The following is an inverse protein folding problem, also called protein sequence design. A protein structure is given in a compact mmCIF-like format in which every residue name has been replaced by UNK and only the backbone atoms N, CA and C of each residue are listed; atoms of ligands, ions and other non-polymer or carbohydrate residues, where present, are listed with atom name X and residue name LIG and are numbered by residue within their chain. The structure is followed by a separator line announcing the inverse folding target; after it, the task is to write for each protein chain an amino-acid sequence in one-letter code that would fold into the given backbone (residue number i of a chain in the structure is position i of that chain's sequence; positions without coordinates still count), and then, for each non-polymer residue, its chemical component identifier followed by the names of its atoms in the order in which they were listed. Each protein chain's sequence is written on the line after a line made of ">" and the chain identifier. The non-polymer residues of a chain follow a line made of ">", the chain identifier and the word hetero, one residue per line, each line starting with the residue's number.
data_IF_418742537532
#
_entry.id   IF_418742537532
#
_cell.length_a   1.000
_cell.length_b   1.000
_cell.length_c   1.000
_cell.angle_alpha   90.00
_cell.angle_beta   90.00
_cell.angle_gamma   90.00
#
_symmetry.space_group_name_H-M   'P 1'
#
loop_
_entity.id
_entity.type
_entity.pdbx_description
1 polymer ?
#
# COMPACT_ATOMS: atom_id res chain seq x y z
N UNK A 1 5.12 -31.48 4.32
CA UNK A 1 5.30 -30.19 5.51
C UNK A 1 4.11 -28.91 5.06
N UNK A 2 2.90 -29.59 6.00
CA UNK A 2 2.08 -29.09 5.87
C UNK A 2 1.84 -27.63 6.23
N UNK A 3 0.27 -26.77 4.90
CA UNK A 3 0.32 -25.43 5.26
C UNK A 3 -1.16 -25.52 6.13
N UNK A 4 -0.47 -24.92 7.06
CA UNK A 4 -1.39 -24.60 8.16
C UNK A 4 -3.26 -23.79 7.44
N UNK A 5 -3.93 -24.05 8.24
CA UNK A 5 -5.37 -24.04 7.71
C UNK A 5 -5.22 -22.80 9.18
N UNK A 6 -5.83 -21.08 8.29
CA UNK A 6 -6.08 -19.94 9.62
C UNK A 6 -6.97 -18.99 8.95
N UNK A 7 -8.00 -19.19 9.74
CA UNK A 7 -9.60 -18.45 9.45
C UNK A 7 -9.28 -17.04 9.58
N UNK A 8 -9.56 -16.05 8.66
CA UNK A 8 -9.87 -14.28 8.24
C UNK A 8 -9.09 -13.51 9.27
N UNK A 9 -8.21 -13.51 9.16
CA UNK A 9 -7.25 -12.14 10.24
C UNK A 9 -6.84 -11.52 9.41
N UNK A 10 -6.48 -10.05 9.39
CA UNK A 10 -5.29 -9.55 8.34
C UNK A 10 -3.84 -9.66 9.35
N UNK A 11 -3.12 -10.19 8.08
CA UNK A 11 -1.88 -10.38 8.43
C UNK A 11 -1.16 -9.43 8.14
N UNK A 12 -0.69 -8.25 9.46
CA UNK A 12 0.27 -7.33 9.22
C UNK A 12 1.96 -7.81 9.34
N UNK A 13 2.74 -8.13 8.37
CA UNK A 13 4.28 -8.21 8.58
C UNK A 13 4.88 -7.51 8.85
N UNK A 14 5.50 -6.74 10.47
CA UNK A 14 5.71 -5.81 10.43
C UNK A 14 7.50 -5.93 10.82
N UNK A 15 7.85 -5.50 9.51
CA UNK A 15 9.40 -4.99 9.39
C UNK A 15 9.33 -3.64 10.10
N UNK A 16 9.97 -3.23 10.56
CA UNK A 16 9.61 -1.90 11.48
C UNK A 16 9.75 -0.43 10.14
N UNK A 17 10.15 -0.93 9.13
CA UNK A 17 10.53 -0.04 8.21
C UNK A 17 9.95 -0.79 6.58
N UNK A 18 8.87 -1.81 6.43
CA UNK A 18 8.22 -2.42 5.43
C UNK A 18 6.68 -3.18 6.09
N UNK A 19 5.50 -2.95 5.70
CA UNK A 19 4.27 -3.46 5.98
C UNK A 19 3.22 -3.80 4.88
N UNK A 20 2.98 -4.93 5.07
CA UNK A 20 2.02 -5.73 4.37
C UNK A 20 0.89 -5.15 4.85
N UNK A 21 -0.02 -4.47 4.26
CA UNK A 21 -1.79 -4.85 4.61
C UNK A 21 -2.70 -5.92 3.71
N UNK A 22 -3.17 -6.96 4.22
CA UNK A 22 -3.88 -8.34 3.70
C UNK A 22 -5.08 -8.30 3.86
N UNK A 23 -5.64 -9.24 3.58
CA UNK A 23 -7.40 -9.53 3.79
C UNK A 23 -7.61 -10.83 3.04
N UNK A 24 -7.48 -11.96 3.90
CA UNK A 24 -8.03 -13.37 3.28
C UNK A 24 -7.38 -14.04 2.34
N UNK A 25 -5.26 -13.82 2.97
CA UNK A 25 -4.49 -13.98 2.01
C UNK A 25 -4.22 -12.99 0.94
N UNK A 26 -4.91 -11.98 0.44
CA UNK A 26 -4.65 -11.55 -0.74
C UNK A 26 -3.83 -9.99 -0.15
N UNK A 27 -3.19 -9.51 -1.05
CA UNK A 27 -2.41 -7.57 -0.48
C UNK A 27 -3.08 -6.81 -1.34
N UNK A 28 -3.84 -6.39 -0.05
CA UNK A 28 -4.27 -4.90 -0.19
C UNK A 28 -3.39 -3.84 -0.96
N UNK A 29 -2.32 -3.79 0.25
CA UNK A 29 -1.24 -2.85 -0.05
C UNK A 29 -0.09 -2.89 0.60
N UNK A 30 0.98 -2.68 0.21
CA UNK A 30 2.38 -2.89 0.73
C UNK A 30 2.67 -1.06 0.93
N UNK A 31 3.29 -1.17 2.53
CA UNK A 31 4.33 0.27 2.66
C UNK A 31 5.21 0.48 3.30
N UNK A 32 6.40 1.16 2.31
CA UNK A 32 8.04 1.23 2.39
C UNK A 32 7.98 2.27 3.72
N UNK A 33 8.20 2.21 4.37
CA UNK A 33 8.51 3.80 5.16
C UNK A 33 10.14 3.94 4.77
N UNK A 34 9.97 6.01 4.49
CA UNK A 34 11.22 6.78 4.11
C UNK A 34 12.70 6.01 5.05
N UNK A 35 12.76 5.11 6.18
CA UNK A 35 13.42 4.89 6.82
C UNK A 35 14.28 3.31 6.18
N UNK A 36 13.43 2.73 5.28
CA UNK A 36 13.78 1.31 4.69
C UNK A 36 15.38 2.00 3.44
N UNK A 37 15.76 1.03 4.40
CA UNK A 37 16.97 0.29 3.89
C UNK A 37 17.59 -0.70 3.85
N UNK A 38 18.03 -1.03 2.57
CA UNK A 38 18.54 -2.57 2.28
C UNK A 38 19.83 -2.42 0.62
N UNK A 39 20.99 -2.60 1.50
CA UNK A 39 22.18 -2.86 -0.26
C UNK A 39 21.83 -3.95 -0.81
N UNK A 40 21.58 -3.20 -1.92
CA UNK A 40 21.25 -4.39 -3.21
C UNK A 40 19.95 -4.08 -3.41
N UNK A 41 19.41 -4.88 -4.24
CA UNK A 41 18.04 -4.56 -5.02
C UNK A 41 16.73 -5.92 -3.93
N UNK A 42 15.87 -4.67 -3.19
CA UNK A 42 14.83 -5.66 -2.80
C UNK A 42 13.02 -5.71 -3.48
N UNK A 43 13.04 -6.82 -3.95
CA UNK A 43 11.60 -6.69 -4.75
C UNK A 43 10.68 -6.98 -3.56
N UNK A 44 9.13 -6.21 -3.58
CA UNK A 44 8.47 -5.90 -2.63
C UNK A 44 7.29 -6.92 -3.16
N UNK A 45 7.01 -7.04 -4.48
CA UNK A 45 6.00 -7.26 -4.81
C UNK A 45 6.67 -8.93 -5.50
N UNK A 46 5.20 -9.81 -5.38
CA UNK A 46 5.21 -11.66 -6.23
C UNK A 46 5.32 -10.88 -7.80
N UNK A 47 6.26 -12.07 -8.38
CA UNK A 47 6.19 -12.03 -9.44
C UNK A 47 5.23 -11.50 -10.78
N UNK A 48 4.36 -12.40 -10.02
CA UNK A 48 2.85 -12.57 -10.70
C UNK A 48 2.04 -10.86 -10.63
N UNK A 49 2.90 -10.14 -10.14
CA UNK A 49 2.09 -8.48 -10.19
C UNK A 49 2.27 -8.24 -11.43
N UNK A 50 1.10 -7.26 -11.92
CA UNK A 50 0.95 -6.51 -12.98
C UNK A 50 2.46 -5.45 -13.13
N UNK A 51 1.91 -5.17 -11.91
CA UNK A 51 3.20 -3.92 -11.17
C UNK A 51 4.11 -4.43 -10.44
N UNK A 52 5.77 -4.16 -10.86
CA UNK A 52 6.63 -4.48 -9.91
C UNK A 52 7.24 -3.12 -9.27
N UNK A 53 7.49 -3.57 -7.70
CA UNK A 53 8.02 -2.39 -6.93
C UNK A 53 9.19 -2.78 -6.13
N UNK A 54 10.70 -2.38 -6.43
CA UNK A 54 11.32 -2.37 -6.09
C UNK A 54 12.37 -1.32 -5.32
N UNK A 55 12.89 -1.75 -3.87
CA UNK A 55 14.22 -0.97 -3.73
C UNK A 55 15.39 -0.72 -4.30
N UNK A 56 16.45 0.09 -4.58
CA UNK A 56 17.72 -0.19 -4.60
C UNK A 56 18.52 0.39 -4.03
N UNK A 57 19.63 0.11 -3.49
CA UNK A 57 20.94 0.85 -2.62
C UNK A 57 21.89 0.14 -3.49
N UNK A 58 23.29 1.18 -3.88
CA UNK A 58 24.36 0.66 -3.93
C UNK A 58 25.20 1.88 -4.11
N UNK A 59 26.13 1.18 -3.52
CA UNK A 59 27.60 2.01 -3.06
C UNK A 59 27.86 2.62 -4.48
N UNK A 60 28.34 3.59 -4.40
CA UNK A 60 29.07 4.61 -5.04
C UNK A 60 29.88 3.77 -6.19
N UNK A 61 30.10 3.97 -7.20
CA UNK A 61 30.56 3.51 -8.39
C UNK A 61 30.40 1.67 -8.67
N UNK A 62 29.22 1.66 -8.20
CA UNK A 62 27.80 0.44 -9.14
C UNK A 62 28.05 0.45 -10.22
N UNK A 63 27.87 -0.11 -11.27
CA UNK A 63 27.53 0.41 -12.62
C UNK A 63 26.39 -1.20 -12.86
N UNK A 64 25.48 -0.27 -13.50
CA UNK A 64 24.53 -0.95 -13.94
C UNK A 64 24.46 -1.51 -15.38
N UNK A 65 24.19 -2.37 -15.91
CA UNK A 65 24.51 -2.78 -17.28
C UNK A 65 23.22 -1.85 -18.20
N UNK A 66 23.47 -1.39 -19.08
CA UNK A 66 22.63 -0.49 -19.85
C UNK A 66 21.87 -2.26 -20.60
N UNK A 67 20.70 -2.00 -21.08
CA UNK A 67 19.57 -3.03 -21.40
C UNK A 67 18.45 -2.67 -21.72
N UNK A 68 17.62 -3.33 -22.74
CA UNK A 68 16.28 -3.06 -22.97
C UNK A 68 15.18 -4.06 -22.86
N UNK A 69 14.25 -3.19 -22.11
CA UNK A 69 13.10 -3.91 -21.71
C UNK A 69 12.46 -4.79 -23.64
N UNK A 70 12.21 -6.58 -23.57
CA UNK A 70 11.63 -7.09 -24.56
C UNK A 70 10.26 -6.57 -24.24
N UNK A 71 9.37 -6.28 -25.89
CA UNK A 71 7.98 -6.31 -26.17
C UNK A 71 7.44 -8.10 -25.77
N UNK A 72 6.65 -7.94 -24.43
CA UNK A 72 6.29 -8.79 -24.19
C UNK A 72 4.38 -8.50 -23.75
N UNK A 73 3.68 -9.53 -24.18
CA UNK A 73 1.88 -9.26 -23.84
C UNK A 73 2.03 -9.22 -22.36
N UNK A 74 1.39 -8.78 -21.60
CA UNK A 74 0.77 -8.73 -20.25
C UNK A 74 -0.70 -8.96 -20.05
N UNK A 75 -1.52 -9.41 -19.36
CA UNK A 75 -2.38 -9.46 -18.87
C UNK A 75 -2.54 -8.16 -17.82
N UNK A 76 -3.25 -7.52 -17.31
CA UNK A 76 -3.95 -6.54 -16.60
C UNK A 76 -5.03 -6.86 -16.00
N UNK A 77 -5.14 -7.15 -14.92
CA UNK A 77 -6.94 -7.63 -14.18
C UNK A 77 -7.65 -6.10 -13.65
N UNK A 78 -6.26 -5.82 -12.72
CA UNK A 78 -7.23 -4.60 -11.91
C UNK A 78 -6.30 -3.56 -11.85
N UNK A 79 -6.11 -2.23 -12.11
CA UNK A 79 -5.16 -1.26 -11.69
C UNK A 79 -5.24 -0.95 -10.36
N UNK A 80 -3.41 -0.99 -10.51
CA UNK A 80 -3.09 -0.75 -9.07
C UNK A 80 -2.19 0.39 -9.21
N UNK A 81 -1.80 0.86 -8.15
CA UNK A 81 -0.93 2.32 -7.94
C UNK A 81 0.19 2.26 -6.78
N UNK A 82 1.17 3.19 -7.12
CA UNK A 82 2.20 3.60 -6.73
C UNK A 82 1.83 5.00 -6.04
N UNK A 83 1.72 5.18 -4.66
CA UNK A 83 2.10 6.85 -4.21
C UNK A 83 3.53 7.19 -3.60
N UNK A 84 3.95 8.19 -4.25
CA UNK A 84 4.94 8.86 -3.68
C UNK A 84 4.79 9.90 -2.46
N UNK A 85 5.19 9.96 -1.06
CA UNK A 85 4.28 10.88 -0.81
C UNK A 85 5.69 12.16 -0.51
N UNK A 86 5.61 13.55 -1.11
CA UNK A 86 6.45 14.24 -1.78
C UNK A 86 6.58 15.08 -0.51
N UNK A 87 5.03 15.38 0.06
CA UNK A 87 4.97 16.44 1.49
C UNK A 87 3.89 15.78 2.10
N UNK A 88 3.65 16.34 3.44
CA UNK A 88 2.63 16.18 4.33
C UNK A 88 2.25 14.84 5.12
N UNK A 89 1.09 14.82 5.19
CA UNK A 89 0.40 13.16 6.35
C UNK A 89 -0.76 12.92 5.96
N UNK A 90 -1.06 11.87 5.33
CA UNK A 90 -2.25 11.02 4.66
C UNK A 90 -2.26 10.14 5.34
N UNK A 91 -3.91 9.75 6.16
CA UNK A 91 -4.39 8.89 6.53
C UNK A 91 -4.79 8.14 4.89
N UNK A 92 -4.45 6.54 5.41
CA UNK A 92 -4.97 5.78 4.16
C UNK A 92 -5.85 5.02 4.84
N UNK A 93 -7.02 5.04 4.30
CA UNK A 93 -8.15 3.88 4.84
C UNK A 93 -8.18 2.61 3.79
N UNK A 94 -8.00 1.54 4.73
CA UNK A 94 -8.51 0.40 3.50
C UNK A 94 -9.98 -0.57 3.59
N UNK A 95 -10.26 -0.96 2.63
CA UNK A 95 -11.39 -1.83 2.15
C UNK A 95 -11.29 -2.77 2.07
N UNK A 96 -12.07 -3.90 2.51
CA UNK A 96 -12.68 -5.21 1.65
C UNK A 96 -12.91 -4.87 0.52
N UNK A 97 -12.97 -6.18 -0.52
CA UNK A 97 -14.05 -6.13 -1.57
C UNK A 97 -15.03 -5.83 -1.47
N UNK A 98 -15.74 -6.19 -0.64
CA UNK A 98 -17.32 -5.56 0.20
C UNK A 98 -17.57 -4.39 0.35
N UNK A 99 -16.59 -3.60 0.31
CA UNK A 99 -16.40 -1.99 0.16
C UNK A 99 -16.82 -2.37 2.08
N UNK A 100 -16.28 -2.79 3.03
CA UNK A 100 -16.64 -2.59 4.27
C UNK A 100 -15.20 -2.38 5.00
N UNK A 101 -15.12 -1.24 5.57
CA UNK A 101 -13.49 -0.60 6.71
C UNK A 101 -12.88 -2.11 7.12
N UNK A 102 -11.34 -2.09 6.90
CA UNK A 102 -10.74 -2.98 7.26
C UNK A 102 -9.71 -2.41 8.12
N UNK A 103 -8.78 -1.28 8.19
CA UNK A 103 -7.83 -0.37 8.67
C UNK A 103 -7.55 1.23 8.12
N UNK A 104 -6.66 1.80 8.84
CA UNK A 104 -5.97 2.46 8.56
C UNK A 104 -4.84 2.73 8.66
N UNK A 105 -3.35 3.36 8.00
CA UNK A 105 -2.60 3.85 7.96
C UNK A 105 -2.26 5.69 8.37
N UNK A 106 -1.23 5.95 8.50
CA UNK A 106 -0.16 7.48 8.43
C UNK A 106 0.58 7.20 7.62
N UNK A 107 0.55 7.97 6.55
CA UNK A 107 1.72 8.14 5.38
C UNK A 107 2.55 9.42 5.70
N UNK A 108 3.62 9.25 5.37
CA UNK A 108 4.38 10.46 5.60
C UNK A 108 5.17 11.12 4.65
N UNK A 109 5.76 12.44 4.47
CA UNK A 109 6.81 12.20 3.83
C UNK A 109 7.87 11.86 3.74
N UNK A 110 8.28 11.00 2.46
CA UNK A 110 8.96 9.88 2.31
C UNK A 110 8.44 8.53 2.03
N UNK A 111 7.83 8.47 2.21
CA UNK A 111 7.22 7.27 2.56
C UNK A 111 6.25 6.71 0.80
N UNK A 112 6.38 5.04 0.89
CA UNK A 112 6.19 4.76 -0.39
C UNK A 112 4.98 3.90 -0.17
N UNK A 113 3.61 4.00 -1.12
CA UNK A 113 2.89 2.42 -1.01
C UNK A 113 2.22 2.44 -2.39
N UNK A 114 2.19 0.93 -2.35
CA UNK A 114 1.54 0.23 -3.75
C UNK A 114 0.27 -0.60 -2.83
N UNK A 115 -0.40 0.23 -3.92
CA UNK A 115 -1.54 -0.23 -3.48
C UNK A 115 -2.62 -1.41 -4.60
N UNK A 116 -2.67 -2.55 -4.16
CA UNK A 116 -2.33 -3.65 -5.24
C UNK A 116 -3.73 -4.30 -5.28
N UNK A 117 -4.66 -4.15 -4.09
CA UNK A 117 -6.55 -4.72 -4.47
C UNK A 117 -6.88 -4.26 -3.75
N UNK A 118 -8.57 -4.24 -3.47
CA UNK A 118 -9.56 -3.82 -2.47
C UNK A 118 -9.29 -2.61 -2.86
N UNK A 119 -10.21 -2.08 -1.59
CA UNK A 119 -10.89 -0.31 -1.64
C UNK A 119 -9.43 0.23 -0.82
N UNK A 120 -8.88 1.49 -1.61
CA UNK A 120 -8.76 2.31 -0.34
C UNK A 120 -9.40 4.05 -0.63
N UNK A 121 -9.42 4.63 0.65
CA UNK A 121 -9.66 6.27 0.35
C UNK A 121 -8.38 6.83 1.24
N UNK A 122 -8.54 8.63 0.58
CA UNK A 122 -7.61 9.10 1.91
C UNK A 122 -8.08 10.63 2.18
N UNK A 123 -7.29 10.41 3.48
CA UNK A 123 -7.88 11.75 3.89
C UNK A 123 -6.81 12.14 4.12
N UNK A 124 -6.37 14.05 3.97
CA UNK A 124 -5.39 14.58 4.14
C UNK A 124 -5.50 15.42 5.92
N UNK A 125 -4.64 14.93 6.41
CA UNK A 125 -4.42 15.37 7.79
C UNK A 125 -3.62 16.72 7.57
N UNK A 126 -3.32 17.09 6.92
CA UNK A 126 -2.29 18.27 6.70
C UNK A 126 -2.50 18.73 5.19
N UNK A 127 -1.73 19.93 4.64
CA UNK A 127 -1.55 19.67 3.28
C UNK A 127 -0.93 19.14 2.74
N UNK A 128 -0.94 18.39 1.67
CA UNK A 128 -0.21 17.37 1.08
C UNK A 128 0.02 16.76 -0.07
N UNK A 129 1.34 16.68 -0.61
CA UNK A 129 1.69 16.10 -2.20
C UNK A 129 2.09 15.20 -2.46
N UNK A 130 1.88 14.19 -3.30
CA UNK A 130 2.27 13.00 -4.05
C UNK A 130 2.39 12.98 -4.97
N UNK A 131 3.30 11.67 -5.83
CA UNK A 131 3.28 11.22 -6.63
C UNK A 131 2.38 10.40 -7.29
N UNK A 132 1.53 10.05 -8.14
CA UNK A 132 1.21 8.18 -8.55
C UNK A 132 1.56 7.97 -9.75
N UNK A 133 1.52 6.55 -9.70
CA UNK A 133 2.13 5.63 -10.94
C UNK A 133 1.03 4.60 -10.66
N UNK A 134 0.17 4.82 -12.20
CA UNK A 134 -0.09 3.77 -12.39
C UNK A 134 0.06 2.94 -13.66
N UNK A 135 -0.51 1.57 -13.64
CA UNK A 135 -0.15 0.85 -14.75
C UNK A 135 -1.16 1.47 -16.04
N UNK A 136 -0.64 1.79 -17.25
CA UNK A 136 -1.67 1.88 -18.43
C UNK A 136 -2.10 0.25 -19.39
N UNK A 137 -2.79 0.41 -19.99
CA UNK A 137 -3.37 2.21 -20.91
C UNK A 137 -4.10 2.90 -19.62
N UNK A 138 -4.78 4.16 -19.44
CA UNK A 138 -5.89 4.99 -18.79
C UNK A 138 -6.71 4.26 -19.49
N UNK A 139 -7.89 3.72 -18.65
CA UNK A 139 -9.03 3.81 -19.35
C UNK A 139 -10.04 4.95 -18.21
N UNK A 140 -9.35 5.69 -17.84
CA UNK A 140 -10.26 6.71 -17.36
C UNK A 140 -11.45 6.59 -16.02
N UNK A 141 -12.27 7.58 -15.70
CA UNK A 141 -13.37 7.03 -14.46
C UNK A 141 -13.96 5.78 -14.30
N UNK A 142 -13.99 5.21 -15.60
CA UNK A 142 -14.47 3.24 -15.09
C UNK A 142 -13.92 2.66 -14.59
N UNK A 143 -12.20 3.20 -14.31
CA UNK A 143 -11.52 1.89 -13.45
C UNK A 143 -11.96 2.26 -12.08
N UNK A 144 -12.92 3.23 -11.32
CA UNK A 144 -13.03 3.56 -10.45
C UNK A 144 -14.50 3.21 -10.05
N UNK A 145 -14.33 2.42 -9.46
CA UNK A 145 -15.96 2.49 -8.28
C UNK A 145 -15.49 3.16 -6.71
N UNK A 146 -17.17 4.16 -6.70
CA UNK A 146 -17.02 4.90 -5.80
C UNK A 146 -18.02 4.55 -4.22
N UNK A 147 -18.03 4.54 -3.39
CA UNK A 147 -18.58 4.23 -2.14
C UNK A 147 -18.37 4.90 -0.79
N UNK A 148 -19.55 5.08 -0.52
CA UNK A 148 -19.75 6.09 0.90
C UNK A 148 -18.95 5.05 2.09
N UNK A 149 -17.45 6.09 2.97
CA UNK A 149 -17.39 5.16 3.81
C UNK A 149 -18.31 5.51 4.60
N UNK A 150 -18.26 4.66 6.21
CA UNK A 150 -19.28 4.56 6.78
C UNK A 150 -18.21 5.90 7.81
N UNK A 151 -18.77 6.71 8.27
CA UNK A 151 -18.16 7.55 9.16
C UNK A 151 -17.97 6.96 10.34
N UNK A 152 -16.36 6.86 10.62
CA UNK A 152 -15.92 6.40 12.02
C UNK A 152 -15.65 7.59 12.44
N UNK A 153 -16.22 7.73 13.76
CA UNK A 153 -16.24 8.89 15.24
C UNK A 153 -15.11 8.80 15.52
N UNK A 154 -13.55 9.70 15.04
CA UNK A 154 -12.58 10.00 15.84
C UNK A 154 -12.48 10.16 16.96
N UNK A 155 -11.76 9.19 18.08
CA UNK A 155 -11.55 9.46 18.83
C UNK A 155 -10.11 9.88 19.49
N UNK A 156 -10.22 10.79 19.73
CA UNK A 156 -9.15 11.91 20.00
C UNK A 156 -7.98 10.80 21.48
N UNK A 157 -6.76 10.81 20.83
CA UNK A 157 -5.54 10.15 21.66
C UNK A 157 -4.49 10.10 20.74
N UNK A 158 -3.77 10.84 20.52
CA UNK A 158 -2.39 10.75 19.41
C UNK A 158 -1.48 9.93 20.61
N UNK A 159 -1.19 8.62 20.67
CA UNK A 159 0.03 8.41 21.44
C UNK A 159 1.25 8.54 19.85
N UNK A 160 2.26 9.18 20.13
CA UNK A 160 3.45 9.39 19.17
C UNK A 160 4.29 8.30 18.81
N UNK A 161 3.68 7.14 18.39
CA UNK A 161 4.42 6.15 17.93
C UNK A 161 4.32 5.68 16.55
N UNK A 162 5.23 5.16 16.00
CA UNK A 162 5.06 4.63 14.26
C UNK A 162 4.07 3.34 14.08
N UNK A 163 3.12 3.32 13.10
CA UNK A 163 2.09 2.32 13.37
C UNK A 163 0.82 1.87 14.22
N UNK A 164 0.35 3.53 14.50
CA UNK A 164 -1.14 3.47 15.40
C UNK A 164 -2.07 2.74 14.51
N UNK A 165 -2.19 1.60 14.88
CA UNK A 165 -3.48 1.00 14.62
C UNK A 165 -4.87 1.44 15.24
N UNK A 166 -5.70 2.50 14.27
CA UNK A 166 -6.93 2.89 15.10
C UNK A 166 -8.24 1.69 15.13
N UNK A 167 -7.83 1.12 16.32
CA UNK A 167 -9.12 0.47 16.74
C UNK A 167 -10.49 0.83 17.04
N UNK A 168 -11.55 0.27 15.66
CA UNK A 168 -12.69 0.29 15.61
C UNK A 168 -13.56 -0.03 17.21
N UNK A 169 -13.92 0.60 18.00
CA UNK A 169 -15.18 -0.02 19.06
C UNK A 169 -16.42 -0.50 18.16
N UNK A 170 -16.90 -1.90 18.55
CA UNK A 170 -18.30 -1.99 17.86
C UNK A 170 -19.11 -1.10 19.24
N UNK A 171 -19.95 -0.67 17.94
CA UNK A 171 -20.98 0.31 18.91
C UNK A 171 -22.11 -0.93 18.71
N UNK A 172 -22.28 -1.37 19.98
CA UNK A 172 -23.46 -2.21 20.18
C UNK A 172 -25.25 -1.93 19.75
N UNK A 173 -25.68 -2.96 19.44
CA UNK A 173 -26.78 -2.43 19.12
C UNK A 173 -27.59 -3.20 20.56
#
# INVERSE_FOLDING_TARGET
>A
MEALSITGNAEVVDDSNFEVVSFEGETLAMIIRDSFSRSGVSFFTPKEFPQQLAYMEHPAGKVIDAHLHCKLVRQIEWTQEVLFVKRGRVLVKFYTPDKDYLSSRVLYAGDVILLASGGHGFEMLEDASFFEVKQGPYMGEQEKLRFASADLSRSSEASNGPGVELEVKDGAR
#
